data_IF_003563546137
#
_entry.id   IF_003563546137
#
_cell.length_a   1.000
_cell.length_b   1.000
_cell.length_c   1.000
_cell.angle_alpha   90.00
_cell.angle_beta   90.00
_cell.angle_gamma   90.00
#
_symmetry.space_group_name_H-M   'P 1'
#
loop_
_entity.id
_entity.type
_entity.pdbx_description
1 polymer ?
#
# COMPACT_ATOMS: atom_id res chain seq x y z
N UNK A 1 -6.91 5.43 -0.62
CA UNK A 1 -7.66 5.63 1.02
C UNK A 1 -9.22 5.08 0.91
N UNK A 2 -9.71 5.79 0.18
CA UNK A 2 -11.34 5.77 -0.14
C UNK A 2 -11.83 4.00 -0.40
N UNK A 3 -11.08 3.45 -1.01
CA UNK A 3 -11.61 1.59 -0.73
C UNK A 3 -11.46 1.15 0.30
N UNK A 4 -9.91 1.68 1.04
CA UNK A 4 -9.31 0.99 2.28
C UNK A 4 -10.52 1.79 3.31
N UNK A 5 -10.95 2.53 3.52
CA UNK A 5 -11.77 2.95 4.47
C UNK A 5 -13.14 2.03 4.27
N UNK A 6 -13.52 2.28 3.04
CA UNK A 6 -15.06 1.47 2.76
C UNK A 6 -14.88 -0.10 3.39
N UNK A 7 -13.63 -0.73 2.76
CA UNK A 7 -13.71 -2.10 3.26
C UNK A 7 -13.24 -2.24 4.75
N UNK A 8 -12.94 -1.15 5.52
CA UNK A 8 -12.85 -1.01 6.93
C UNK A 8 -14.07 -1.05 7.39
N UNK A 9 -14.71 0.14 7.36
CA UNK A 9 -16.40 0.79 7.74
C UNK A 9 -17.25 -0.64 7.75
N UNK A 10 -16.95 -1.62 6.47
CA UNK A 10 -17.67 -3.00 6.07
C UNK A 10 -17.31 -4.14 7.02
N UNK A 11 -15.93 -3.76 7.94
CA UNK A 11 -15.66 -4.86 8.63
C UNK A 11 -14.72 -6.12 7.56
N UNK A 12 -14.31 -5.95 6.30
CA UNK A 12 -13.96 -6.42 5.42
C UNK A 12 -12.47 -6.93 5.90
N UNK A 13 -11.79 -5.94 6.33
CA UNK A 13 -10.26 -6.24 6.83
C UNK A 13 -10.71 -7.00 8.01
N UNK A 14 -10.09 -8.15 8.32
CA UNK A 14 -10.48 -9.12 9.07
C UNK A 14 -8.65 -8.88 10.09
N UNK A 15 -7.90 -8.99 9.34
CA UNK A 15 -6.16 -9.42 9.69
C UNK A 15 -5.47 -7.94 9.61
N UNK A 16 -6.16 -7.02 8.91
CA UNK A 16 -5.46 -5.78 8.32
C UNK A 16 -5.92 -4.37 9.20
N UNK A 17 -5.11 -3.24 9.48
CA UNK A 17 -6.07 -1.91 9.51
C UNK A 17 -5.82 -1.14 8.63
N UNK A 18 -6.37 0.19 8.18
CA UNK A 18 -6.27 0.88 7.05
C UNK A 18 -5.04 1.60 8.05
N UNK A 19 -4.15 2.34 7.06
CA UNK A 19 -3.41 3.47 7.38
C UNK A 19 -3.44 4.80 6.62
N UNK A 20 -2.39 5.53 7.58
CA UNK A 20 -2.11 6.63 6.20
C UNK A 20 -1.53 6.12 5.06
N UNK A 21 -1.22 6.70 4.39
CA UNK A 21 -0.87 6.78 2.69
C UNK A 21 0.97 6.32 3.40
N UNK A 22 1.47 5.02 2.27
CA UNK A 22 2.64 5.59 2.05
C UNK A 22 3.65 6.17 1.53
N UNK A 23 4.69 7.01 1.59
CA UNK A 23 5.37 7.95 0.59
C UNK A 23 6.39 7.65 0.25
N UNK A 24 7.25 7.63 -1.14
CA UNK A 24 8.38 7.57 -1.32
C UNK A 24 8.48 8.81 -2.31
N UNK A 25 9.63 9.73 -1.95
CA UNK A 25 10.50 10.36 -3.26
C UNK A 25 11.67 9.42 -3.78
N UNK A 26 11.76 9.67 -5.31
CA UNK A 26 12.96 9.24 -5.84
C UNK A 26 13.53 10.48 -6.59
N UNK A 27 14.56 10.80 -6.78
CA UNK A 27 15.93 11.63 -7.16
C UNK A 27 14.93 13.03 -6.96
N UNK A 28 14.34 13.63 -5.74
CA UNK A 28 13.62 14.62 -5.39
C UNK A 28 12.60 15.49 -6.09
N UNK A 29 12.28 14.25 -7.20
CA UNK A 29 11.11 14.70 -8.03
C UNK A 29 10.22 14.01 -8.41
N UNK A 30 10.27 12.37 -8.08
CA UNK A 30 9.53 11.63 -8.29
C UNK A 30 8.88 11.22 -6.85
N UNK A 31 7.56 11.99 -6.69
CA UNK A 31 7.55 11.42 -5.51
C UNK A 31 5.78 11.08 -5.95
N UNK A 32 5.88 10.28 -4.63
CA UNK A 32 5.00 8.88 -5.22
C UNK A 32 4.10 8.37 -3.60
N UNK A 33 2.55 8.62 -4.01
CA UNK A 33 2.22 8.24 -2.58
C UNK A 33 1.06 6.85 -3.16
N UNK A 34 0.93 6.23 -2.24
CA UNK A 34 -0.22 4.65 -2.28
C UNK A 34 -0.45 4.13 -0.96
N UNK A 35 -1.68 3.48 -1.13
CA UNK A 35 -2.68 3.21 -0.05
C UNK A 35 -1.40 2.26 0.96
N UNK A 36 -1.53 2.16 2.07
CA UNK A 36 -0.69 1.08 3.13
C UNK A 36 -1.51 0.69 3.86
N UNK A 37 -1.53 -0.08 4.55
CA UNK A 37 -2.50 -1.43 5.44
C UNK A 37 -1.31 -1.77 6.61
N UNK A 38 -1.64 -1.86 7.67
CA UNK A 38 -0.96 -2.80 8.99
C UNK A 38 -2.09 -4.23 9.01
N UNK A 39 -0.86 -4.82 8.92
CA UNK A 39 -0.76 -6.35 9.37
C UNK A 39 -1.16 -6.19 11.02
N UNK A 40 -2.40 -7.22 11.31
CA UNK A 40 -2.01 -6.81 13.06
C UNK A 40 -1.89 -7.87 14.00
N UNK A 41 -1.48 -9.15 13.21
CA UNK A 41 -0.46 -10.11 13.62
C UNK A 41 0.95 -9.77 13.84
N UNK A 42 1.66 -9.35 12.89
CA UNK A 42 3.04 -9.36 12.59
C UNK A 42 3.31 -7.80 12.75
N UNK A 43 2.57 -6.40 12.92
CA UNK A 43 2.55 -5.19 13.38
C UNK A 43 3.45 -4.54 11.46
N UNK A 44 3.29 -4.93 10.90
CA UNK A 44 4.84 -5.10 9.66
C UNK A 44 3.23 -4.34 8.59
N UNK A 45 4.21 -3.19 8.20
CA UNK A 45 3.30 -2.32 7.06
C UNK A 45 3.43 -2.77 5.56
N UNK A 46 2.42 -2.81 4.86
CA UNK A 46 2.19 -3.01 3.55
C UNK A 46 1.73 -2.11 2.36
N UNK A 47 2.42 -2.25 1.76
CA UNK A 47 1.60 -1.02 0.53
C UNK A 47 0.97 -1.82 -0.86
N UNK A 48 -0.34 -1.19 -0.95
CA UNK A 48 -1.14 -1.64 -2.61
C UNK A 48 -0.87 -0.40 -3.43
N UNK A 49 -0.18 -1.00 -4.35
CA UNK A 49 0.56 0.02 -5.56
C UNK A 49 -0.20 -0.43 -6.99
N UNK A 50 -0.92 0.15 -8.15
CA UNK A 50 -1.21 0.10 -8.51
C UNK A 50 -0.86 0.64 -9.96
N UNK A 51 0.36 1.38 -9.64
CA UNK A 51 0.50 2.22 -10.76
C UNK A 51 1.44 2.09 -11.78
N UNK A 52 1.86 0.21 -10.96
CA UNK A 52 3.68 -0.50 -11.32
C UNK A 52 3.16 -1.35 -13.09
N UNK A 53 2.02 -1.68 -12.88
CA UNK A 53 1.49 -2.45 -14.51
C UNK A 53 -0.02 -1.44 -15.07
N UNK A 54 -0.62 -1.71 -15.91
CA UNK A 54 -1.48 -1.52 -17.19
C UNK A 54 -2.52 -1.62 -16.15
N UNK A 55 -3.38 -0.86 -16.51
CA UNK A 55 -5.12 -0.41 -16.17
C UNK A 55 -5.65 -2.40 -15.82
N UNK A 56 -6.32 -2.42 -15.00
CA UNK A 56 -6.50 -4.10 -15.15
C UNK A 56 -5.70 -5.14 -14.53
N UNK A 57 -4.78 -4.62 -14.42
CA UNK A 57 -3.97 -5.69 -13.60
C UNK A 57 -4.13 -5.19 -12.12
N UNK A 58 -3.38 -6.95 -11.43
CA UNK A 58 -3.73 -6.77 -9.82
C UNK A 58 -2.08 -5.94 -9.92
N UNK A 59 -2.58 -5.01 -8.71
CA UNK A 59 -1.67 -4.25 -7.82
C UNK A 59 -0.77 -5.07 -7.32
N UNK A 60 0.88 -4.11 -7.01
CA UNK A 60 1.75 -4.87 -6.14
C UNK A 60 1.62 -4.64 -4.88
N UNK A 61 1.78 -5.57 -4.38
CA UNK A 61 1.31 -5.66 -2.44
C UNK A 61 3.08 -6.47 -2.07
N UNK A 62 3.33 -5.59 -1.43
CA UNK A 62 4.76 -5.94 -1.04
C UNK A 62 5.30 -4.79 0.55
N UNK A 63 5.76 -5.49 1.41
CA UNK A 63 6.15 -4.15 2.75
C UNK A 63 6.33 -2.73 2.45
N UNK A 64 6.40 -2.01 2.95
CA UNK A 64 6.91 -0.64 2.96
C UNK A 64 7.86 -0.32 2.79
N UNK A 65 9.03 -0.96 3.07
CA UNK A 65 10.46 -0.98 3.08
C UNK A 65 10.90 -1.56 1.68
N UNK A 66 10.14 -2.28 1.28
CA UNK A 66 10.29 -2.96 -0.02
C UNK A 66 9.60 -2.12 -1.36
N UNK A 67 9.44 -1.64 -1.23
CA UNK A 67 8.56 -0.46 -1.45
C UNK A 67 9.18 1.03 -2.03
N UNK A 68 9.92 1.37 -0.60
CA UNK A 68 10.51 2.44 -1.13
C UNK A 68 11.93 2.22 -1.18
N UNK A 69 12.60 0.46 -1.05
CA UNK A 69 13.65 0.42 -1.73
C UNK A 69 13.85 0.08 -3.61
N UNK A 70 12.48 -0.02 -4.14
CA UNK A 70 11.95 0.25 -5.67
C UNK A 70 12.33 -1.52 -5.66
N UNK A 71 11.67 -2.31 -4.89
CA UNK A 71 11.84 -3.69 -5.23
C UNK A 71 10.36 -4.28 -5.27
N UNK A 72 9.32 -4.20 -6.45
CA UNK A 72 8.21 -4.46 -6.55
C UNK A 72 8.56 -5.68 -7.61
N UNK A 73 8.13 -6.97 -6.55
CA UNK A 73 8.21 -8.08 -7.57
C UNK A 73 7.21 -8.75 -7.81
#
# INVERSE_FOLDING_TARGET
YTYLALLEQEGLLRYHQSTEYAFRMRFIFAQHYSAAIKEMGSGEDWVIDSWFFDFGSQPVIVTVDDWKAGRPH
#
